data_IF_758220585576
#
_entry.id   IF_758220585576
#
_cell.length_a   1.000
_cell.length_b   1.000
_cell.length_c   1.000
_cell.angle_alpha   90.00
_cell.angle_beta   90.00
_cell.angle_gamma   90.00
#
_symmetry.space_group_name_H-M   'P 1'
#
loop_
_entity.id
_entity.type
_entity.pdbx_description
1 polymer ?
#
# COMPACT_ATOMS: atom_id res chain seq x y z
N UNK A 1 6.96 11.37 -11.63
CA UNK A 1 6.88 10.45 -10.96
C UNK A 1 6.12 8.81 -12.19
N UNK A 2 5.42 9.06 -12.78
CA UNK A 2 4.59 8.65 -13.53
C UNK A 2 5.86 7.90 -14.61
N UNK A 3 6.74 8.35 -15.56
CA UNK A 3 7.07 7.99 -16.13
C UNK A 3 8.23 6.91 -15.81
N UNK A 4 8.76 6.97 -14.44
CA UNK A 4 9.65 5.91 -14.15
C UNK A 4 8.64 4.37 -13.69
N UNK A 5 7.57 4.48 -13.93
CA UNK A 5 6.55 2.71 -14.48
C UNK A 5 6.05 2.47 -15.53
N UNK A 6 6.48 1.14 -15.60
CA UNK A 6 6.39 0.61 -16.60
C UNK A 6 4.72 1.15 -17.46
N UNK A 7 4.53 1.11 -18.66
CA UNK A 7 2.99 0.75 -19.16
C UNK A 7 2.22 -0.21 -18.74
N UNK A 8 0.98 0.03 -17.71
CA UNK A 8 0.01 -0.74 -17.49
C UNK A 8 -1.03 -0.37 -16.13
N UNK A 9 -1.46 -1.47 -15.40
CA UNK A 9 -2.95 -0.87 -14.41
C UNK A 9 -2.40 -0.18 -13.69
N UNK A 10 -1.06 -0.26 -12.78
CA UNK A 10 -0.60 0.50 -11.79
C UNK A 10 -0.17 1.93 -12.53
N UNK A 11 0.22 2.09 -13.73
CA UNK A 11 0.44 3.46 -13.98
C UNK A 11 -0.80 4.32 -14.52
N UNK A 12 -2.03 3.96 -14.97
CA UNK A 12 -3.38 4.53 -15.43
C UNK A 12 -3.57 4.46 -14.10
N UNK A 13 -3.64 3.84 -12.94
CA UNK A 13 -4.08 4.14 -11.29
C UNK A 13 -3.69 5.02 -10.44
N UNK A 14 -1.71 5.07 -10.64
CA UNK A 14 -1.39 6.75 -10.50
C UNK A 14 -1.71 7.40 -10.51
N UNK A 15 -2.01 7.75 -12.13
CA UNK A 15 -2.35 8.65 -13.08
C UNK A 15 -3.74 9.34 -12.49
N UNK A 16 -4.54 8.40 -12.23
CA UNK A 16 -5.70 8.75 -11.51
C UNK A 16 -5.68 9.35 -10.14
N UNK A 17 -4.74 8.99 -9.47
CA UNK A 17 -4.26 9.61 -8.02
C UNK A 17 -3.60 11.11 -8.31
N UNK A 18 -3.00 11.16 -9.62
CA UNK A 18 -2.63 12.63 -9.12
C UNK A 18 -3.40 13.30 -10.29
N UNK A 19 -4.37 13.05 -11.05
CA UNK A 19 -5.74 13.76 -11.53
C UNK A 19 -6.32 14.38 -10.21
N UNK A 20 -6.79 13.13 -9.07
CA UNK A 20 -7.08 14.16 -7.96
C UNK A 20 -6.14 14.77 -7.03
N UNK A 21 -5.31 14.65 -7.13
CA UNK A 21 -4.61 15.55 -6.62
C UNK A 21 -4.14 17.05 -7.18
N UNK A 22 -4.28 17.29 -8.42
CA UNK A 22 -4.41 18.34 -9.47
C UNK A 22 -5.81 19.25 -9.01
N UNK A 23 -6.80 18.68 -9.05
CA UNK A 23 -7.78 19.09 -9.09
C UNK A 23 -8.17 19.75 -7.64
N UNK A 24 -7.48 19.17 -6.76
CA UNK A 24 -7.49 19.50 -5.27
C UNK A 24 -8.46 18.59 -4.33
N UNK A 25 -8.44 17.35 -5.10
CA UNK A 25 -9.25 16.54 -4.34
C UNK A 25 -7.98 15.49 -3.39
N UNK A 26 -7.69 16.11 -2.54
CA UNK A 26 -6.80 15.87 -1.79
C UNK A 26 -7.15 14.70 -0.98
N UNK A 27 -7.70 14.19 -0.35
CA UNK A 27 -8.16 12.89 0.45
C UNK A 27 -8.17 12.04 -0.29
N UNK A 28 -9.18 12.00 -1.52
CA UNK A 28 -9.17 11.40 -3.09
C UNK A 28 -8.07 10.36 -3.58
N UNK A 29 -6.84 11.29 -3.52
CA UNK A 29 -5.54 11.31 -4.21
C UNK A 29 -4.78 10.20 -3.11
N UNK A 30 -4.87 11.06 -1.66
CA UNK A 30 -4.10 10.04 -0.20
C UNK A 30 -4.55 8.36 -0.72
N UNK A 31 -6.41 8.32 -0.79
CA UNK A 31 -6.90 6.92 -0.79
C UNK A 31 -6.68 6.03 -1.68
N UNK A 32 -6.83 6.43 -2.76
CA UNK A 32 -5.88 6.28 -4.18
C UNK A 32 -5.15 5.84 -4.31
N UNK A 33 -3.59 6.61 -3.82
CA UNK A 33 -2.35 5.84 -3.75
C UNK A 33 -2.08 5.05 -2.82
N UNK A 34 -2.51 5.29 -1.70
CA UNK A 34 -2.98 3.72 -0.51
C UNK A 34 -3.24 2.71 -1.08
N UNK A 35 -4.67 2.49 -1.90
CA UNK A 35 -4.93 1.34 -2.65
C UNK A 35 -3.51 0.75 -3.69
N UNK A 36 -3.60 1.73 -4.59
CA UNK A 36 -1.98 1.33 -5.46
C UNK A 36 -1.10 0.23 -4.59
N UNK A 37 -0.62 1.20 -3.60
CA UNK A 37 0.61 0.52 -2.68
C UNK A 37 0.01 -0.93 -2.18
N UNK A 38 -1.09 -1.12 -1.58
CA UNK A 38 -1.21 -2.58 -0.90
C UNK A 38 -1.40 -3.21 -2.69
N UNK A 39 -2.07 -3.14 -3.28
CA UNK A 39 -2.27 -3.69 -4.32
C UNK A 39 -1.05 -4.31 -5.08
N UNK A 40 -0.20 -2.81 -5.25
CA UNK A 40 1.37 -3.64 -5.77
C UNK A 40 2.22 -4.39 -4.85
N UNK A 41 1.99 -4.36 -3.40
CA UNK A 41 2.91 -5.24 -2.48
C UNK A 41 1.76 -6.68 -2.56
N UNK A 42 0.87 -6.40 -3.21
CA UNK A 42 -0.26 -8.08 -3.55
C UNK A 42 0.78 -8.68 -4.73
N UNK A 43 0.68 -7.97 -5.45
CA UNK A 43 1.25 -8.68 -6.74
C UNK A 43 2.74 -8.97 -7.14
N UNK A 44 3.46 -8.06 -5.91
CA UNK A 44 4.76 -7.91 -5.96
C UNK A 44 4.80 -9.73 -4.81
N UNK A 45 3.64 -9.91 -3.78
CA UNK A 45 3.92 -11.21 -3.45
C UNK A 45 3.76 -12.01 -3.95
N UNK A 46 3.14 -12.30 -4.96
CA UNK A 46 2.65 -13.22 -5.09
C UNK A 46 3.43 -14.13 -6.53
N UNK A 47 4.23 -12.70 -7.18
CA UNK A 47 4.92 -13.32 -8.27
C UNK A 47 6.53 -13.86 -7.32
N UNK A 48 6.72 -12.94 -6.34
CA UNK A 48 8.22 -13.15 -6.03
C UNK A 48 8.43 -13.73 -4.40
N UNK A 49 7.54 -13.55 -3.59
CA UNK A 49 7.41 -14.00 -2.27
C UNK A 49 6.20 -14.53 -1.13
N UNK A 50 5.69 -15.53 -2.07
CA UNK A 50 4.12 -16.24 -1.77
C UNK A 50 4.59 -17.37 -0.87
N UNK A 51 5.61 -17.93 -0.79
CA UNK A 51 6.49 -19.22 0.03
C UNK A 51 6.58 -18.14 1.22
N UNK A 52 7.49 -17.10 1.57
CA UNK A 52 7.71 -16.80 2.68
C UNK A 52 6.59 -15.86 3.12
N UNK A 53 6.02 -15.58 2.33
CA UNK A 53 5.14 -14.28 2.80
C UNK A 53 3.49 -15.85 3.51
N UNK A 54 3.32 -16.51 3.22
CA UNK A 54 2.18 -17.68 4.13
C UNK A 54 3.37 -18.72 4.64
N UNK A 55 4.40 -18.84 5.01
CA UNK A 55 4.97 -19.31 5.85
C UNK A 55 4.82 -18.21 7.46
N UNK A 56 4.85 -16.88 6.88
CA UNK A 56 4.68 -15.82 8.78
C UNK A 56 3.20 -16.25 8.71
N UNK A 57 2.54 -16.15 7.61
CA UNK A 57 0.86 -16.17 7.72
C UNK A 57 0.57 -17.40 8.61
N UNK A 58 1.10 -18.69 8.52
CA UNK A 58 0.35 -19.91 8.71
C UNK A 58 0.93 -19.92 10.05
N UNK A 59 1.73 -18.91 11.05
CA UNK A 59 1.96 -18.69 12.06
C UNK A 59 1.28 -17.85 13.03
N UNK A 60 0.55 -16.96 12.48
CA UNK A 60 -0.03 -15.81 13.02
C UNK A 60 -1.31 -16.66 13.02
N UNK A 61 -2.02 -16.17 14.55
CA UNK A 61 -3.21 -17.15 15.17
C UNK A 61 -4.22 -15.95 14.70
N UNK A 62 -4.09 -14.42 14.78
CA UNK A 62 -5.07 -13.38 14.39
C UNK A 62 -5.73 -13.45 13.27
N UNK A 63 -5.26 -14.07 12.30
CA UNK A 63 -5.42 -14.17 10.97
C UNK A 63 -6.44 -15.80 10.78
N UNK A 64 -7.46 -15.41 9.94
CA UNK A 64 -8.74 -16.80 10.10
C UNK A 64 -8.10 -17.61 8.88
N UNK A 65 -7.28 -16.85 7.99
CA UNK A 65 -6.81 -17.81 6.66
C UNK A 65 -5.41 -18.27 7.09
N UNK A 66 -4.64 -19.19 6.31
CA UNK A 66 -3.27 -19.70 7.16
C UNK A 66 -2.34 -19.90 5.47
N UNK A 67 -3.21 -19.25 4.40
CA UNK A 67 -2.31 -18.85 3.33
C UNK A 67 -3.07 -18.31 2.43
N UNK A 68 -2.14 -17.89 1.45
CA UNK A 68 -3.13 -17.12 0.24
C UNK A 68 -2.12 -17.78 -1.15
N UNK A 69 -3.42 -17.59 -2.25
CA UNK A 69 -3.27 -18.55 -3.22
C UNK A 69 -3.47 -17.31 -4.52
N UNK A 70 -4.28 -16.32 -4.46
CA UNK A 70 -4.76 -14.95 -5.31
C UNK A 70 -4.92 -14.29 -4.46
N UNK A 71 -4.49 -12.93 -5.59
CA UNK A 71 -5.31 -11.32 -4.84
C UNK A 71 -6.32 -11.58 -3.75
N UNK A 72 -7.38 -11.65 -4.23
CA UNK A 72 -8.75 -11.34 -3.53
C UNK A 72 -8.29 -11.90 -1.81
N UNK A 73 -7.15 -13.01 -2.11
CA UNK A 73 -7.39 -14.24 -0.17
C UNK A 73 -6.63 -12.87 0.43
N UNK A 74 -5.84 -11.74 0.17
CA UNK A 74 -5.38 -10.38 0.87
C UNK A 74 -6.50 -9.76 1.99
N UNK A 75 -7.84 -9.77 0.91
CA UNK A 75 -9.20 -9.09 1.63
C UNK A 75 -8.96 -9.47 3.35
N UNK A 76 -9.02 -10.85 3.33
CA UNK A 76 -9.37 -11.57 4.34
C UNK A 76 -8.58 -11.02 6.12
N UNK A 77 -7.01 -10.30 5.23
CA UNK A 77 -6.28 -9.87 6.08
C UNK A 77 -6.43 -7.95 6.41
N UNK A 78 -6.73 -7.88 7.13
CA UNK A 78 -6.57 -6.37 8.07
C UNK A 78 -5.19 -5.96 7.58
N UNK A 79 -5.32 -4.86 6.91
CA UNK A 79 -4.20 -4.40 6.64
C UNK A 79 -2.73 -3.64 7.46
N UNK A 80 -3.13 -3.24 8.56
CA UNK A 80 -2.25 -3.16 9.48
C UNK A 80 -1.87 -4.64 10.29
N UNK A 81 -2.60 -5.83 9.64
CA UNK A 81 -1.96 -7.22 10.34
C UNK A 81 -1.28 -7.95 8.89
N UNK A 82 -1.04 -7.29 7.59
CA UNK A 82 -0.64 -7.45 6.41
C UNK A 82 0.57 -6.54 6.58
N UNK A 83 0.64 -5.21 6.93
CA UNK A 83 1.99 -4.88 7.50
C UNK A 83 2.97 -5.66 8.39
N UNK A 84 2.61 -6.23 9.67
CA UNK A 84 2.99 -7.12 10.09
C UNK A 84 3.74 -8.06 9.73
N UNK A 85 2.62 -8.58 8.57
CA UNK A 85 2.90 -9.94 8.44
C UNK A 85 3.90 -10.03 7.22
N UNK A 86 4.32 -8.75 6.53
CA UNK A 86 5.06 -8.68 5.82
C UNK A 86 6.26 -8.14 6.04
N UNK A 87 6.91 -8.09 7.29
CA UNK A 87 7.69 -7.63 8.40
C UNK A 87 8.56 -9.34 8.85
N UNK A 88 7.50 -9.55 9.22
CA UNK A 88 7.18 -10.85 9.74
C UNK A 88 8.12 -12.09 8.93
N UNK A 89 7.99 -11.62 7.42
CA UNK A 89 8.27 -12.68 6.31
C UNK A 89 9.73 -11.99 5.54
N UNK A 90 10.47 -11.38 6.39
CA UNK A 90 11.12 -10.04 5.62
C UNK A 90 10.98 -9.68 4.60
N UNK A 91 9.75 -9.73 3.97
CA UNK A 91 9.41 -9.12 2.87
C UNK A 91 9.65 -7.80 2.89
N UNK A 92 9.66 -6.55 3.61
CA UNK A 92 9.70 -5.40 4.03
C UNK A 92 10.52 -5.08 5.16
N UNK A 93 11.87 -3.97 5.15
CA UNK A 93 12.28 -3.40 6.21
C UNK A 93 11.47 -3.21 7.55
N UNK A 94 11.97 -2.83 8.45
CA UNK A 94 11.48 -2.43 9.84
C UNK A 94 11.12 -0.88 9.47
N UNK A 95 11.67 -0.16 8.93
CA UNK A 95 11.58 1.34 8.32
C UNK A 95 10.48 1.82 7.24
N UNK A 96 10.26 0.51 6.15
CA UNK A 96 9.02 -0.12 5.54
C UNK A 96 8.18 0.14 6.32
N UNK A 97 8.19 -0.75 7.34
CA UNK A 97 6.87 -1.05 8.38
C UNK A 97 6.23 0.35 8.33
N UNK A 98 7.32 0.63 9.21
CA UNK A 98 6.85 2.26 10.13
C UNK A 98 6.19 3.50 9.16
N UNK A 99 6.95 3.39 7.56
CA UNK A 99 6.53 4.38 6.96
C UNK A 99 4.51 3.80 6.39
N UNK A 100 4.70 2.61 6.39
CA UNK A 100 3.02 1.92 5.65
C UNK A 100 2.32 2.48 7.41
N UNK A 101 2.80 1.85 8.43
CA UNK A 101 1.79 2.19 9.51
C UNK A 101 1.48 3.88 9.15
N UNK A 102 2.77 4.83 9.25
CA UNK A 102 2.34 5.96 9.46
C UNK A 102 1.17 6.48 8.29
N UNK A 103 1.44 5.90 6.69
CA UNK A 103 0.71 6.26 6.22
C UNK A 103 -0.55 5.64 6.45
N UNK A 104 -0.46 4.62 6.27
CA UNK A 104 -2.00 4.12 7.14
C UNK A 104 -3.33 4.92 7.96
N UNK A 105 -2.65 5.43 8.85
CA UNK A 105 -2.81 6.27 9.72
C UNK A 105 -3.73 7.16 9.05
N UNK A 106 -2.86 7.89 7.65
CA UNK A 106 -3.03 9.25 7.38
C UNK A 106 -4.21 9.17 6.07
N UNK A 107 -4.12 7.39 5.57
CA UNK A 107 -5.40 7.46 4.82
C UNK A 107 -6.83 6.82 5.72
N UNK A 108 -6.87 6.24 6.93
CA UNK A 108 -7.75 5.98 7.76
C UNK A 108 -8.67 7.41 7.98
N UNK A 109 -7.35 8.66 8.23
CA UNK A 109 -8.55 9.74 8.50
C UNK A 109 -8.95 10.51 6.92
N UNK A 110 -8.44 10.03 5.90
CA UNK A 110 -9.04 10.92 4.67
C UNK A 110 -10.01 10.05 4.33
N UNK A 111 -10.19 8.83 4.51
CA UNK A 111 -11.32 7.82 3.66
C UNK A 111 -13.12 8.11 4.81
N UNK A 112 -12.46 8.31 6.34
CA UNK A 112 -13.66 9.29 6.56
C UNK A 112 -14.00 10.53 7.00
N UNK A 113 -15.18 10.88 6.90
CA UNK A 113 -15.41 12.24 7.11
C UNK A 113 -15.25 12.56 8.37
N UNK A 114 -14.01 13.42 8.55
CA UNK A 114 -13.22 14.29 9.75
C UNK A 114 -13.17 15.86 9.75
N UNK A 115 -12.57 16.20 10.93
CA UNK A 115 -12.75 17.42 11.07
C UNK A 115 -11.33 18.15 10.43
N UNK A 116 -10.23 16.91 10.21
CA UNK A 116 -8.95 16.64 9.70
C UNK A 116 -8.85 17.49 8.14
N UNK A 117 -8.06 18.74 7.97
CA UNK A 117 -7.84 19.61 6.88
C UNK A 117 -6.92 18.78 6.55
N UNK A 118 -6.76 18.58 4.87
CA UNK A 118 -5.62 17.72 4.17
C UNK A 118 -5.09 19.00 3.80
N UNK A 119 -4.41 19.46 3.53
CA UNK A 119 -3.18 20.49 2.54
C UNK A 119 -2.85 19.55 1.64
N UNK A 120 -2.50 20.36 0.69
CA UNK A 120 -1.25 19.96 -0.74
C UNK A 120 0.10 19.23 0.09
N UNK A 121 0.40 20.26 0.88
CA UNK A 121 2.42 19.70 1.24
C UNK A 121 2.13 17.88 1.94
N UNK A 122 1.04 18.03 2.56
CA UNK A 122 0.44 16.17 2.98
C UNK A 122 0.68 15.43 2.30
N UNK A 123 -0.51 15.92 0.92
CA UNK A 123 -0.67 14.73 -0.25
C UNK A 123 0.99 14.33 -1.13
N UNK A 124 1.57 15.48 -0.96
CA UNK A 124 2.95 14.91 -1.63
C UNK A 124 3.76 14.56 -1.09
N UNK A 125 3.75 14.66 0.28
CA UNK A 125 5.03 13.83 1.19
C UNK A 125 4.04 12.59 1.11
N UNK A 126 2.35 12.30 1.09
CA UNK A 126 1.91 10.79 1.16
C UNK A 126 2.47 10.14 -0.01
N UNK A 127 2.07 10.93 -1.85
CA UNK A 127 2.90 10.61 -2.63
C UNK A 127 4.13 9.64 -2.95
N UNK A 128 4.79 10.77 -2.59
CA UNK A 128 6.27 10.96 -2.72
C UNK A 128 6.75 9.49 -1.85
N UNK A 129 6.80 9.45 -0.58
CA UNK A 129 7.18 8.63 0.27
C UNK A 129 6.69 6.73 -0.26
N UNK A 130 5.15 6.90 -0.58
CA UNK A 130 4.97 5.34 -1.04
C UNK A 130 5.17 5.19 -2.11
N UNK A 131 5.37 6.04 -3.15
CA UNK A 131 6.30 5.90 -4.66
C UNK A 131 8.02 5.65 -4.70
N UNK A 132 8.18 6.21 -3.95
CA UNK A 132 9.64 5.69 -3.34
C UNK A 132 10.10 4.53 -2.84
N UNK A 133 9.36 4.38 -1.52
CA UNK A 133 9.59 3.42 -0.55
C UNK A 133 8.81 2.10 -0.62
N UNK A 134 7.62 1.95 -1.72
CA UNK A 134 6.69 1.03 -2.30
C UNK A 134 7.07 0.90 -3.43
N UNK A 135 6.26 1.40 -4.72
CA UNK A 135 6.47 0.88 -5.94
C UNK A 135 7.64 0.99 -6.50
N UNK A 136 8.69 2.08 -6.38
CA UNK A 136 9.58 1.79 -6.78
C UNK A 136 10.51 0.58 -6.33
N UNK A 137 10.64 0.34 -4.97
CA UNK A 137 11.17 -0.53 -4.01
C UNK A 137 11.10 -2.28 -4.42
N UNK A 138 9.58 -2.26 -4.98
CA UNK A 138 9.00 -4.03 -4.86
C UNK A 138 8.85 -3.90 -6.23
N UNK A 139 9.58 -4.08 -7.35
CA UNK A 139 9.19 -4.56 -9.10
C UNK A 139 8.48 -5.96 -8.76
N UNK A 140 7.31 -5.44 -9.64
CA UNK A 140 6.71 -6.96 -9.98
C UNK A 140 6.90 -7.48 -11.41
#
# INVERSE_FOLDING_TARGET
MEHKIPAGADKEFLKEAIDCFEIGANRAAIVMTWILAMDHLFAYILAHKLADFNLALSKDKGVKISSVCQRDDFTEIKETKFIELCRAAGIISNDVRKILDQKLGTRNSCAHPSGVKINKSKVIDFIEDIFDNVIMKFSV
#
